data_IF_945828673863
#
_entry.id   IF_945828673863
#
_cell.length_a   1.000
_cell.length_b   1.000
_cell.length_c   1.000
_cell.angle_alpha   90.00
_cell.angle_beta   90.00
_cell.angle_gamma   90.00
#
_symmetry.space_group_name_H-M   'P 1'
#
loop_
_entity.id
_entity.type
_entity.pdbx_description
1 polymer ?
#
# COMPACT_ATOMS: atom_id res chain seq x y z
N UNK A 1 -13.21 -10.88 2.69
CA UNK A 1 -12.28 -12.13 1.45
C UNK A 1 -11.67 -11.31 0.69
N UNK A 2 -10.28 -11.23 0.77
CA UNK A 2 -9.55 -10.61 0.06
C UNK A 2 -9.46 -11.74 -1.58
N UNK A 3 -9.56 -11.16 -2.66
CA UNK A 3 -9.33 -12.72 -3.55
C UNK A 3 -8.00 -11.89 -4.31
N UNK A 4 -7.05 -13.30 -4.49
CA UNK A 4 -5.81 -13.29 -5.16
C UNK A 4 -6.25 -12.88 -6.70
N UNK A 5 -6.08 -11.59 -6.81
CA UNK A 5 -5.84 -11.11 -8.51
C UNK A 5 -4.39 -11.12 -9.06
N UNK A 6 -4.31 -12.44 -9.95
CA UNK A 6 -2.93 -12.64 -9.90
C UNK A 6 -3.16 -12.92 -11.58
N UNK A 7 -1.77 -12.31 -12.36
CA UNK A 7 -1.78 -12.96 -14.05
C UNK A 7 -1.46 -14.41 -13.75
N UNK A 8 -2.75 -15.62 -14.99
CA UNK A 8 -2.75 -16.95 -14.78
C UNK A 8 -1.72 -16.54 -16.24
N UNK A 9 -0.23 -17.75 -15.65
CA UNK A 9 0.31 -17.58 -17.24
C UNK A 9 1.10 -16.58 -17.71
N UNK A 10 1.92 -16.24 -15.92
CA UNK A 10 2.27 -14.78 -15.99
C UNK A 10 3.71 -15.01 -16.96
N UNK A 11 4.52 -16.02 -17.07
CA UNK A 11 5.63 -16.10 -17.88
C UNK A 11 5.45 -17.99 -18.01
N UNK A 12 6.66 -18.23 -19.42
CA UNK A 12 6.46 -19.32 -19.59
C UNK A 12 7.85 -20.74 -19.12
N UNK A 13 7.04 -21.75 -18.78
CA UNK A 13 8.16 -22.54 -17.86
C UNK A 13 9.23 -22.90 -19.04
N UNK A 14 9.21 -22.98 -20.00
CA UNK A 14 10.30 -23.39 -20.58
C UNK A 14 11.23 -21.90 -20.69
N UNK A 15 11.21 -20.74 -20.88
CA UNK A 15 11.64 -20.02 -20.05
C UNK A 15 12.71 -19.54 -19.31
N UNK A 16 11.99 -19.85 -17.94
CA UNK A 16 12.50 -20.07 -16.61
C UNK A 16 13.36 -21.60 -16.53
N UNK A 17 13.20 -22.74 -17.08
CA UNK A 17 13.96 -23.93 -17.48
C UNK A 17 15.42 -23.87 -18.40
N UNK A 18 15.05 -22.54 -19.39
CA UNK A 18 16.38 -22.45 -20.00
C UNK A 18 17.66 -23.04 -19.59
N UNK A 19 18.58 -23.48 -19.84
CA UNK A 19 19.85 -23.25 -19.41
C UNK A 19 20.66 -22.07 -19.54
N UNK A 20 21.41 -21.44 -18.85
CA UNK A 20 22.11 -19.80 -18.77
C UNK A 20 20.84 -18.78 -18.90
N UNK A 21 19.42 -19.02 -18.29
CA UNK A 21 18.74 -18.00 -17.94
C UNK A 21 19.52 -17.38 -16.65
N UNK A 22 18.62 -15.67 -17.47
CA UNK A 22 19.37 -14.70 -15.97
C UNK A 22 18.42 -14.72 -14.62
N UNK A 23 17.42 -15.30 -15.11
CA UNK A 23 16.27 -15.18 -13.97
C UNK A 23 16.38 -16.70 -12.29
N UNK A 24 16.61 -17.38 -13.24
CA UNK A 24 16.76 -18.20 -12.11
C UNK A 24 18.70 -18.12 -11.64
N UNK A 25 18.61 -18.37 -10.74
CA UNK A 25 20.00 -18.82 -10.27
C UNK A 25 20.06 -19.00 -9.00
N UNK A 26 20.98 -20.52 -8.66
CA UNK A 26 21.31 -20.97 -7.39
C UNK A 26 19.90 -21.52 -6.55
N UNK A 27 18.88 -22.06 -8.10
CA UNK A 27 17.40 -22.54 -7.46
C UNK A 27 16.86 -21.60 -7.35
N UNK A 28 17.05 -20.33 -7.55
CA UNK A 28 16.58 -19.48 -6.49
C UNK A 28 15.83 -18.00 -7.72
N UNK A 29 14.37 -17.72 -7.22
CA UNK A 29 13.90 -16.48 -8.46
C UNK A 29 13.66 -15.14 -7.12
N UNK A 30 13.69 -14.14 -7.87
CA UNK A 30 13.22 -12.76 -6.84
C UNK A 30 12.33 -12.12 -8.09
N UNK A 31 10.69 -12.22 -6.95
CA UNK A 31 9.74 -11.33 -7.63
C UNK A 31 9.35 -9.96 -7.04
N UNK A 32 9.33 -8.83 -7.51
CA UNK A 32 9.10 -7.76 -6.97
C UNK A 32 7.66 -7.50 -7.50
N UNK A 33 6.74 -6.94 -6.62
CA UNK A 33 5.48 -6.15 -7.04
C UNK A 33 5.31 -5.04 -7.10
N UNK A 34 5.19 -4.44 -7.76
CA UNK A 34 4.88 -2.62 -7.76
C UNK A 34 3.42 -2.16 -7.66
N UNK A 35 3.47 -1.19 -6.52
CA UNK A 35 1.76 -1.18 -6.16
C UNK A 35 2.01 0.43 -6.34
N UNK A 36 1.14 0.96 -7.56
CA UNK A 36 1.16 2.33 -7.39
C UNK A 36 0.38 3.12 -6.18
N UNK A 37 0.17 4.30 -5.92
CA UNK A 37 -0.16 4.80 -4.58
C UNK A 37 -0.24 6.30 -5.04
N UNK A 38 -0.27 6.51 -6.50
CA UNK A 38 0.05 8.13 -6.85
C UNK A 38 -1.42 8.93 -7.09
N UNK A 39 -2.61 8.16 -6.29
CA UNK A 39 -3.95 8.70 -5.93
C UNK A 39 -3.67 9.22 -4.43
N UNK A 40 -2.56 8.27 -3.83
CA UNK A 40 -2.95 8.29 -2.52
C UNK A 40 -1.72 9.78 -1.99
N UNK A 41 -1.92 10.61 -0.89
CA UNK A 41 -1.19 11.26 0.06
C UNK A 41 0.10 10.85 0.44
N UNK A 42 1.73 10.86 0.35
CA UNK A 42 2.42 9.95 0.74
C UNK A 42 2.68 10.15 1.93
N UNK A 43 2.38 10.71 2.57
CA UNK A 43 2.07 11.08 4.38
C UNK A 43 0.91 9.99 5.02
N UNK A 44 0.01 9.30 3.72
CA UNK A 44 -1.15 8.83 4.24
C UNK A 44 -0.62 7.45 4.44
N UNK A 45 0.82 6.74 3.62
CA UNK A 45 1.15 6.01 3.45
C UNK A 45 1.33 4.50 4.31
N UNK A 46 1.79 5.15 5.75
CA UNK A 46 2.40 4.10 6.68
C UNK A 46 0.94 4.05 7.27
N UNK A 47 -0.12 4.74 7.40
CA UNK A 47 -1.30 4.34 7.96
C UNK A 47 -2.24 3.51 6.94
N UNK A 48 -2.52 3.56 5.59
CA UNK A 48 -3.07 2.85 4.89
C UNK A 48 -2.16 1.13 5.18
N UNK A 49 -1.44 1.17 5.09
CA UNK A 49 -0.26 -0.30 4.92
C UNK A 49 0.02 -0.47 6.31
N UNK A 50 -0.77 -0.11 7.41
CA UNK A 50 -1.08 -1.15 8.56
C UNK A 50 -2.16 -0.85 9.23
N UNK A 51 -3.01 -1.00 8.48
CA UNK A 51 -4.49 -1.47 8.42
C UNK A 51 -4.63 -3.75 8.51
N UNK A 52 -5.55 -3.57 9.39
CA UNK A 52 -5.24 -4.96 9.39
C UNK A 52 -6.13 -5.51 7.95
N UNK A 53 -5.50 -6.19 6.85
CA UNK A 53 -5.54 -6.73 5.85
C UNK A 53 -6.91 -7.91 5.79
N UNK A 54 -7.16 -8.45 7.07
CA UNK A 54 -8.17 -9.04 7.26
C UNK A 54 -9.38 -8.09 7.44
N UNK A 55 -9.73 -7.05 7.30
CA UNK A 55 -10.92 -6.15 7.32
C UNK A 55 -11.42 -5.92 5.76
N UNK A 56 -12.88 -6.17 5.72
CA UNK A 56 -13.30 -6.07 4.86
C UNK A 56 -12.86 -5.10 3.65
N UNK A 57 -12.71 -4.82 2.26
CA UNK A 57 -11.84 -3.54 1.76
C UNK A 57 -12.91 -2.36 1.85
N UNK A 58 -14.44 -2.18 2.18
CA UNK A 58 -15.08 -0.96 1.84
C UNK A 58 -14.77 -0.59 3.41
N UNK A 59 -14.27 -1.01 4.74
CA UNK A 59 -14.36 -0.66 5.44
C UNK A 59 -12.53 -0.24 5.73
N UNK A 60 -11.95 -0.99 5.12
CA UNK A 60 -10.33 -0.44 4.87
C UNK A 60 -10.54 1.09 4.46
N UNK A 61 -11.07 1.54 3.05
CA UNK A 61 -11.60 2.44 2.29
C UNK A 61 -11.96 3.40 2.93
N UNK A 62 -13.25 3.53 3.64
CA UNK A 62 -13.95 3.86 4.80
C UNK A 62 -12.68 4.96 5.85
N UNK A 63 -12.43 3.90 6.35
CA UNK A 63 -11.37 4.22 7.58
C UNK A 63 -9.75 5.20 6.97
N UNK A 64 -9.42 5.00 5.35
CA UNK A 64 -8.82 5.97 5.08
C UNK A 64 -9.11 6.73 4.72
N UNK A 65 -10.35 7.32 4.27
CA UNK A 65 -11.13 8.11 3.90
C UNK A 65 -11.07 9.07 4.95
N UNK A 66 -11.81 8.95 6.11
CA UNK A 66 -11.74 9.29 7.11
C UNK A 66 -10.65 10.02 7.40
N UNK A 67 -9.24 9.03 7.31
CA UNK A 67 -7.89 9.82 8.04
C UNK A 67 -7.08 11.07 7.09
N UNK A 68 -7.35 10.77 5.88
CA UNK A 68 -7.46 11.80 4.81
C UNK A 68 -8.04 13.29 5.19
N UNK A 69 -9.30 13.06 5.65
CA UNK A 69 -10.45 14.17 5.90
C UNK A 69 -9.87 14.81 7.19
N UNK A 70 -9.58 14.32 8.65
CA UNK A 70 -8.65 14.45 9.05
C UNK A 70 -7.83 14.81 9.84
N UNK A 71 -7.27 14.45 8.33
CA UNK A 71 -5.55 15.56 7.98
C UNK A 71 -5.71 16.87 7.50
N UNK A 72 -6.56 16.92 6.76
CA UNK A 72 -7.15 18.14 6.16
C UNK A 72 -7.43 19.20 6.35
N UNK A 73 -7.55 18.60 8.45
CA UNK A 73 -8.77 19.99 8.90
C UNK A 73 -7.19 21.01 9.67
N UNK A 74 -7.06 22.08 9.66
CA UNK A 74 -6.22 22.34 9.93
C UNK A 74 -6.00 22.67 11.78
N UNK A 75 -5.05 22.19 12.49
CA UNK A 75 -5.12 21.90 13.61
C UNK A 75 -5.57 23.86 14.06
N UNK A 76 -7.02 24.08 14.47
CA UNK A 76 -7.28 25.39 15.03
C UNK A 76 -6.74 24.94 16.61
N UNK A 77 -5.99 24.81 17.28
CA UNK A 77 -5.86 24.61 18.32
C UNK A 77 -3.87 25.23 19.24
N UNK A 78 -3.69 26.73 18.32
CA UNK A 78 -2.72 27.36 19.22
C UNK A 78 -3.15 28.74 19.68
N UNK A 79 -4.71 29.59 20.03
CA UNK A 79 -4.17 30.97 20.05
C UNK A 79 -5.32 31.05 21.73
N UNK A 80 -5.58 30.63 22.10
CA UNK A 80 -6.63 30.78 23.21
C UNK A 80 -5.95 30.82 24.90
N UNK A 81 -4.27 30.62 24.92
CA UNK A 81 -3.83 30.99 26.09
C UNK A 81 -3.30 32.04 26.29
N UNK A 82 -2.69 32.68 25.81
CA UNK A 82 -2.17 33.95 26.05
C UNK A 82 -2.80 35.72 25.82
N UNK A 83 -3.71 35.66 26.94
CA UNK A 83 -4.43 37.41 26.65
C UNK A 83 -4.81 37.32 27.85
N UNK A 84 -4.61 37.35 29.37
CA UNK A 84 -4.82 37.91 30.44
C UNK A 84 -3.41 38.21 31.05
N UNK A 85 -3.12 39.64 30.94
CA UNK A 85 -2.55 40.23 32.01
C UNK A 85 -2.65 41.59 31.58
#
# INVERSE_FOLDING_TARGET
MNIASGIPKFFPLSMIQQEGNPYVRDDTMFIKVMIDFGGMPKTLLPYALSLNPGLPTNVQQYIIKQEIERRAQPQTLEQHLTTNQ
#
